data_IF_039571764741
#
_entry.id   IF_039571764741
#
_cell.length_a   1.000
_cell.length_b   1.000
_cell.length_c   1.000
_cell.angle_alpha   90.00
_cell.angle_beta   90.00
_cell.angle_gamma   90.00
#
_symmetry.space_group_name_H-M   'P 1'
#
loop_
_entity.id
_entity.type
_entity.pdbx_description
1 polymer ?
#
# COMPACT_ATOMS: atom_id res chain seq x y z
N UNK A 1 14.40 1.65 12.04
CA UNK A 1 12.66 2.19 11.93
C UNK A 1 12.38 2.56 10.39
N UNK A 2 13.02 3.34 9.84
CA UNK A 2 12.37 4.85 8.76
C UNK A 2 12.41 3.60 7.68
N UNK A 3 13.84 3.26 7.31
CA UNK A 3 14.04 2.13 5.87
C UNK A 3 12.92 0.77 6.13
N UNK A 4 12.53 0.35 7.41
CA UNK A 4 11.67 -0.92 7.65
C UNK A 4 10.10 -0.44 7.42
N UNK A 5 9.70 0.43 7.54
CA UNK A 5 7.91 1.23 7.29
C UNK A 5 8.30 1.79 6.21
N UNK A 6 9.38 1.94 5.08
CA UNK A 6 9.49 2.47 3.66
C UNK A 6 9.50 1.04 2.55
N UNK A 7 10.25 -0.20 3.44
CA UNK A 7 10.32 -1.07 3.05
C UNK A 7 9.00 -1.80 2.97
N UNK A 8 8.07 -1.76 3.84
CA UNK A 8 6.88 -2.12 4.23
C UNK A 8 5.53 -1.74 3.07
N UNK A 9 6.10 -0.44 3.20
CA UNK A 9 4.98 0.52 2.26
C UNK A 9 5.56 0.02 0.93
N UNK A 10 6.59 -0.31 0.01
CA UNK A 10 6.96 -0.87 -1.34
C UNK A 10 6.49 -1.93 -1.28
N UNK A 11 6.60 -3.00 -0.32
CA UNK A 11 6.45 -4.14 -0.88
C UNK A 11 4.47 -4.22 -0.89
N UNK A 12 3.91 -3.41 -0.14
CA UNK A 12 2.33 -3.05 -0.49
C UNK A 12 2.12 -2.38 -1.79
N UNK A 13 3.21 -1.94 -2.51
CA UNK A 13 2.80 -1.07 -3.64
C UNK A 13 2.66 -2.11 -4.74
N UNK A 14 3.78 -3.26 -4.61
CA UNK A 14 4.53 -4.88 -5.08
C UNK A 14 2.83 -5.44 -4.84
N UNK A 15 2.74 -5.65 -4.51
CA UNK A 15 1.14 -6.49 -3.85
C UNK A 15 0.10 -5.94 -4.76
N UNK A 16 -0.59 -4.74 -4.67
CA UNK A 16 -1.39 -4.27 -5.27
C UNK A 16 -0.88 -4.09 -6.85
N UNK A 17 0.27 -3.79 -7.36
CA UNK A 17 0.72 -4.27 -8.72
C UNK A 17 0.39 -5.40 -9.32
N UNK A 18 0.55 -6.49 -8.51
CA UNK A 18 0.16 -8.12 -8.81
C UNK A 18 -1.15 -8.28 -8.88
N UNK A 19 -2.19 -7.92 -7.98
CA UNK A 19 -3.52 -8.16 -8.06
C UNK A 19 -4.21 -7.03 -8.95
N UNK A 20 -4.04 -6.19 -9.12
CA UNK A 20 -4.10 -5.31 -10.51
C UNK A 20 -4.09 -6.52 -11.83
N UNK A 21 -2.94 -6.82 -11.49
CA UNK A 21 -2.57 -7.67 -13.34
C UNK A 21 -2.67 -9.25 -13.07
N UNK A 22 -3.56 -9.78 -11.92
CA UNK A 22 -4.13 -11.04 -12.06
C UNK A 22 -5.37 -11.33 -11.48
N UNK A 23 -6.38 -11.74 -12.73
CA UNK A 23 -7.49 -11.64 -12.40
C UNK A 23 -7.45 -13.48 -11.38
N UNK A 24 -6.99 -14.06 -11.13
CA UNK A 24 -7.10 -15.21 -10.23
C UNK A 24 -6.64 -14.83 -8.98
N UNK A 25 -6.15 -13.85 -8.39
CA UNK A 25 -5.80 -12.88 -7.14
C UNK A 25 -7.17 -12.14 -7.01
N UNK A 26 -7.48 -11.59 -7.94
CA UNK A 26 -9.33 -11.04 -7.59
C UNK A 26 -10.05 -12.03 -7.19
N UNK A 27 -10.44 -13.03 -8.06
CA UNK A 27 -11.20 -13.54 -7.54
C UNK A 27 -11.35 -14.51 -6.07
N UNK A 28 -9.74 -14.35 -5.69
CA UNK A 28 -9.57 -15.58 -4.03
C UNK A 28 -9.34 -14.19 -3.11
N UNK A 29 -9.22 -12.80 -3.55
CA UNK A 29 -10.30 -12.00 -2.43
C UNK A 29 -11.44 -12.06 -2.28
N UNK A 30 -11.91 -12.24 -3.54
CA UNK A 30 -13.23 -11.66 -3.15
C UNK A 30 -14.12 -13.12 -2.79
N UNK A 31 -13.87 -14.22 -3.13
CA UNK A 31 -14.31 -15.35 -2.56
C UNK A 31 -13.88 -15.51 -0.99
N UNK A 32 -13.07 -14.68 -0.43
CA UNK A 32 -12.66 -15.10 1.05
C UNK A 32 -12.75 -13.63 1.60
N UNK A 33 -13.35 -13.79 2.85
CA UNK A 33 -13.57 -12.61 3.53
C UNK A 33 -12.11 -11.88 4.45
N UNK A 34 -11.72 -13.29 4.73
CA UNK A 34 -10.39 -13.18 6.08
C UNK A 34 -8.96 -12.24 4.72
N UNK A 35 -9.03 -12.54 3.23
CA UNK A 35 -8.43 -11.91 2.04
C UNK A 35 -8.64 -10.72 1.25
N UNK A 36 -10.44 -10.54 2.06
CA UNK A 36 -10.61 -9.16 1.48
C UNK A 36 -10.23 -8.15 2.83
N UNK A 37 -10.13 -9.06 4.06
CA UNK A 37 -9.91 -8.04 5.27
C UNK A 37 -8.34 -8.23 5.37
N UNK A 38 -7.41 -8.65 5.04
CA UNK A 38 -6.06 -8.48 4.66
C UNK A 38 -6.01 -7.46 3.53
N UNK A 39 -6.62 -7.19 1.95
CA UNK A 39 -6.12 -6.90 1.16
C UNK A 39 -6.67 -4.64 1.62
N UNK A 40 -7.85 -4.98 2.41
CA UNK A 40 -8.28 -3.62 2.77
C UNK A 40 -6.42 -2.83 4.23
N UNK A 41 -6.41 -4.12 4.64
CA UNK A 41 -5.47 -3.41 5.66
C UNK A 41 -4.22 -3.15 4.40
N UNK A 42 -3.95 -3.83 3.61
CA UNK A 42 -2.78 -3.44 2.73
C UNK A 42 -3.23 -2.17 2.20
N UNK A 43 -4.44 -1.96 1.90
CA UNK A 43 -4.80 -0.47 0.95
C UNK A 43 -4.70 0.49 2.30
N UNK A 44 -5.07 0.60 3.40
CA UNK A 44 -4.15 0.94 4.31
C UNK A 44 -3.02 1.74 4.42
N UNK A 45 -2.25 1.02 4.80
CA UNK A 45 -0.74 0.99 4.55
C UNK A 45 -0.57 1.61 3.24
N UNK A 46 -0.88 1.47 2.20
CA UNK A 46 -0.50 1.83 1.18
C UNK A 46 -0.98 3.02 0.71
N UNK A 47 -2.26 3.39 0.77
CA UNK A 47 -2.78 4.83 0.77
C UNK A 47 -2.00 6.02 2.09
N UNK A 48 -2.24 5.64 3.35
CA UNK A 48 -1.36 5.98 4.45
C UNK A 48 0.01 6.53 4.33
N UNK A 49 0.77 5.23 3.73
CA UNK A 49 2.58 5.63 3.59
C UNK A 49 2.32 6.44 2.09
N UNK A 50 1.43 6.76 1.87
CA UNK A 50 1.53 7.52 0.39
C UNK A 50 1.04 8.80 0.34
N UNK A 51 0.21 8.52 1.56
CA UNK A 51 -0.04 10.17 1.90
C UNK A 51 1.30 11.08 3.16
N UNK A 52 1.62 10.45 3.79
CA UNK A 52 2.72 10.79 4.64
C UNK A 52 3.86 11.28 3.86
N UNK A 53 4.69 9.90 2.66
CA UNK A 53 5.16 10.64 1.39
C UNK A 53 5.06 12.08 0.73
N UNK A 54 3.91 12.30 0.69
CA UNK A 54 3.00 13.33 -0.24
C UNK A 54 3.27 15.07 0.87
N UNK A 55 2.87 14.61 2.13
CA UNK A 55 2.94 15.59 2.86
C UNK A 55 4.76 16.18 3.27
N UNK A 56 5.13 14.75 3.52
CA UNK A 56 6.51 15.23 3.70
C UNK A 56 7.38 15.86 2.82
N UNK A 57 7.25 15.71 1.17
CA UNK A 57 7.96 16.10 0.11
C UNK A 57 7.47 17.79 0.46
N UNK A 58 5.88 18.01 0.46
CA UNK A 58 5.66 19.27 0.28
C UNK A 58 5.88 20.01 1.06
N UNK A 59 6.28 19.79 2.51
CA UNK A 59 6.73 20.53 3.40
C UNK A 59 8.57 20.67 2.85
N UNK A 60 8.85 19.79 2.63
CA UNK A 60 10.38 19.69 2.51
C UNK A 60 10.52 20.86 1.16
N UNK A 61 9.46 21.17 0.41
CA UNK A 61 9.62 22.19 -0.85
C UNK A 61 9.21 23.32 -0.30
N UNK A 62 8.61 23.37 0.43
CA UNK A 62 8.03 24.74 1.18
C UNK A 62 9.39 25.20 2.27
N UNK A 63 9.88 24.41 2.99
CA UNK A 63 10.48 24.42 4.21
C UNK A 63 12.09 24.45 3.53
N UNK A 64 12.65 24.72 2.59
CA UNK A 64 13.85 24.97 1.65
C UNK A 64 14.17 26.09 1.30
#
# INVERSE_FOLDING_TARGET
>A
MRHIVRGIWFLTLIYFIVYLLTPALRGAVDASQALSFVHALFGLILVGGGFLWLVLSIHRFFTR
#
